data_IF_308864930387
#
_entry.id   IF_308864930387
#
_cell.length_a   1.000
_cell.length_b   1.000
_cell.length_c   1.000
_cell.angle_alpha   90.00
_cell.angle_beta   90.00
_cell.angle_gamma   90.00
#
_symmetry.space_group_name_H-M   'P 1'
#
loop_
_entity.id
_entity.type
_entity.pdbx_description
1 polymer ?
#
# COMPACT_ATOMS: atom_id res chain seq x y z
N UNK A 1 1.93 25.39 -72.14
CA UNK A 1 2.85 24.39 -71.61
C UNK A 1 3.30 24.66 -69.79
N UNK A 2 2.54 24.67 -68.86
CA UNK A 2 3.02 24.94 -67.42
C UNK A 2 2.99 23.41 -66.79
N UNK A 3 3.93 23.39 -66.49
CA UNK A 3 4.93 22.30 -65.31
C UNK A 3 3.73 22.70 -63.72
N UNK A 4 2.84 21.79 -63.66
CA UNK A 4 2.41 21.46 -62.51
C UNK A 4 3.00 20.30 -61.23
N UNK A 5 3.49 20.92 -60.99
CA UNK A 5 4.28 20.00 -59.58
C UNK A 5 3.64 19.43 -58.68
N UNK A 6 3.07 18.02 -58.27
CA UNK A 6 2.29 17.79 -57.00
C UNK A 6 2.66 17.77 -55.62
N UNK A 7 2.63 18.63 -54.96
CA UNK A 7 2.89 19.18 -53.37
C UNK A 7 1.73 18.23 -52.74
N UNK A 8 1.80 17.12 -52.82
CA UNK A 8 0.76 16.18 -51.73
C UNK A 8 1.43 15.14 -51.28
N UNK A 9 2.53 14.58 -50.98
CA UNK A 9 3.08 13.44 -50.38
C UNK A 9 3.64 14.01 -48.86
N UNK A 10 3.47 15.31 -48.43
CA UNK A 10 4.86 15.13 -47.15
C UNK A 10 4.13 15.15 -45.97
N UNK A 11 2.44 15.66 -46.03
CA UNK A 11 1.90 15.39 -44.74
C UNK A 11 1.27 13.94 -44.14
N UNK A 12 0.74 13.33 -44.93
CA UNK A 12 0.50 12.15 -44.19
C UNK A 12 1.85 11.35 -43.48
N UNK A 13 2.55 11.40 -43.71
CA UNK A 13 4.03 10.43 -42.86
C UNK A 13 4.48 11.35 -41.72
N UNK A 14 4.04 12.71 -41.14
CA UNK A 14 3.71 13.14 -39.58
C UNK A 14 2.84 13.22 -39.14
N UNK A 15 1.70 12.72 -39.27
CA UNK A 15 0.92 12.44 -38.48
C UNK A 15 0.62 11.14 -38.24
N UNK A 16 1.39 10.12 -38.34
CA UNK A 16 0.88 8.84 -38.02
C UNK A 16 2.22 8.48 -37.10
N UNK A 17 3.16 8.87 -36.74
CA UNK A 17 4.11 8.94 -35.76
C UNK A 17 3.84 9.54 -34.98
N UNK A 18 3.12 10.07 -34.48
CA UNK A 18 2.84 10.93 -33.26
C UNK A 18 1.85 9.69 -32.82
N UNK A 19 1.02 9.27 -33.14
CA UNK A 19 0.12 8.19 -32.18
C UNK A 19 0.87 6.76 -31.85
N UNK A 20 1.67 6.43 -32.14
CA UNK A 20 2.30 5.27 -31.49
C UNK A 20 3.98 5.83 -30.01
N UNK A 21 3.31 7.18 -29.40
CA UNK A 21 3.84 7.18 -28.35
C UNK A 21 3.42 7.53 -26.94
N UNK A 22 1.67 7.48 -27.02
CA UNK A 22 0.77 7.44 -26.25
C UNK A 22 0.23 6.29 -25.59
N UNK A 23 0.23 4.86 -25.99
CA UNK A 23 0.25 4.18 -25.39
C UNK A 23 1.48 3.51 -24.47
N UNK A 24 2.01 3.73 -23.65
CA UNK A 24 2.34 3.12 -22.47
C UNK A 24 3.02 4.02 -21.11
N UNK A 25 1.98 4.60 -20.96
CA UNK A 25 2.04 4.72 -19.10
C UNK A 25 1.21 3.69 -18.45
N UNK A 26 2.43 2.68 -18.57
CA UNK A 26 2.20 1.58 -17.48
C UNK A 26 2.08 2.47 -16.03
N UNK A 27 1.24 2.76 -15.69
CA UNK A 27 1.17 3.38 -14.52
C UNK A 27 1.89 2.54 -13.29
N UNK A 28 3.24 3.26 -13.22
CA UNK A 28 4.17 3.11 -12.37
C UNK A 28 3.41 3.44 -10.97
N UNK A 29 2.95 2.45 -10.12
CA UNK A 29 2.28 2.94 -8.82
C UNK A 29 3.38 3.04 -7.96
N UNK A 30 3.59 4.23 -7.67
CA UNK A 30 4.51 4.71 -6.68
C UNK A 30 3.97 4.37 -5.34
N UNK A 31 4.60 3.17 -4.65
CA UNK A 31 4.70 3.16 -3.46
C UNK A 31 4.95 4.03 -2.32
N UNK A 32 4.40 4.56 -2.05
CA UNK A 32 4.66 5.25 -0.43
C UNK A 32 5.60 4.05 0.18
N UNK A 33 6.59 4.19 0.98
CA UNK A 33 6.96 3.51 2.24
C UNK A 33 6.82 4.57 3.59
N UNK A 34 5.84 4.08 4.41
CA UNK A 34 5.21 5.32 5.75
C UNK A 34 6.84 4.74 6.53
N UNK A 35 7.52 4.87 6.60
CA UNK A 35 8.88 4.65 7.41
C UNK A 35 8.86 5.35 8.54
N UNK A 36 7.48 6.90 8.99
CA UNK A 36 7.63 7.16 9.65
C UNK A 36 6.57 6.81 10.61
N UNK A 37 6.19 5.87 10.58
CA UNK A 37 5.08 5.33 11.29
C UNK A 37 5.55 4.03 12.53
N UNK A 38 6.88 3.65 11.76
CA UNK A 38 7.29 3.06 12.95
C UNK A 38 7.67 4.09 13.84
N UNK A 39 8.73 4.53 13.71
CA UNK A 39 9.48 5.57 14.76
C UNK A 39 7.97 6.26 15.27
N UNK A 40 7.00 6.57 14.97
CA UNK A 40 5.84 7.33 15.81
C UNK A 40 4.85 6.06 16.60
N UNK A 41 5.00 5.08 15.84
CA UNK A 41 4.35 3.53 17.08
C UNK A 41 5.22 3.31 18.06
N UNK A 42 6.78 3.94 18.26
CA UNK A 42 7.73 2.98 19.40
C UNK A 42 7.18 4.32 20.23
N UNK A 43 7.10 5.68 19.99
CA UNK A 43 6.73 6.60 20.47
C UNK A 43 5.27 6.79 21.88
N UNK A 44 4.45 6.22 21.00
CA UNK A 44 2.91 5.86 21.00
C UNK A 44 3.01 5.94 22.56
N UNK A 45 2.03 6.37 23.29
CA UNK A 45 1.81 6.28 24.76
C UNK A 45 1.02 4.91 24.79
N UNK A 46 1.07 3.94 25.83
CA UNK A 46 0.11 2.94 26.14
C UNK A 46 -1.21 3.17 26.80
N UNK A 47 -2.19 2.60 26.35
CA UNK A 47 -3.03 3.09 27.29
C UNK A 47 -3.88 4.04 26.96
N UNK A 48 -3.56 4.65 25.33
CA UNK A 48 -3.83 5.73 24.83
C UNK A 48 -4.41 5.12 23.49
N UNK A 49 -5.76 5.66 23.01
CA UNK A 49 -6.33 5.02 21.60
C UNK A 49 -5.71 6.23 20.61
N UNK A 50 -5.34 5.44 19.44
CA UNK A 50 -4.64 5.96 18.27
C UNK A 50 -4.94 6.34 16.57
N UNK A 51 -4.87 6.47 15.60
CA UNK A 51 -4.99 6.37 14.54
C UNK A 51 -3.99 5.71 13.88
N UNK A 52 -3.91 4.91 13.00
CA UNK A 52 -2.73 4.70 12.13
C UNK A 52 -2.85 5.78 10.97
N UNK A 53 -3.63 6.53 10.69
CA UNK A 53 -3.93 7.93 9.80
C UNK A 53 -3.40 9.06 10.31
N UNK A 54 -3.08 9.24 11.57
CA UNK A 54 -2.51 10.27 12.06
C UNK A 54 -0.67 10.35 11.84
N UNK A 55 -0.61 9.00 11.43
CA UNK A 55 1.15 8.81 11.50
C UNK A 55 1.40 8.99 9.64
N UNK A 56 0.37 8.94 8.98
CA UNK A 56 0.53 8.45 7.14
C UNK A 56 0.72 9.38 6.40
N UNK A 57 1.95 9.80 5.72
CA UNK A 57 1.80 11.08 4.62
C UNK A 57 0.78 10.94 3.78
N UNK A 58 0.24 9.81 3.11
CA UNK A 58 -0.24 9.47 1.74
C UNK A 58 -2.27 9.31 2.97
N UNK A 59 -2.90 9.88 1.38
CA UNK A 59 -4.27 9.88 1.63
C UNK A 59 -4.64 8.48 1.54
N UNK A 60 -5.22 7.87 2.39
CA UNK A 60 -5.72 6.14 1.84
C UNK A 60 -6.78 6.26 2.85
N UNK A 61 -7.82 5.18 2.16
CA UNK A 61 -8.87 4.68 2.94
C UNK A 61 -9.41 3.42 3.63
N UNK A 62 -8.64 2.76 3.38
CA UNK A 62 -8.15 1.63 4.75
C UNK A 62 -6.79 1.04 4.56
N UNK A 63 -6.17 0.56 5.63
CA UNK A 63 -5.63 -0.36 5.89
C UNK A 63 -5.55 -1.76 6.07
N UNK A 64 -4.71 -3.01 5.48
CA UNK A 64 -4.43 -4.31 5.60
C UNK A 64 -3.49 -4.39 6.72
N UNK A 65 -3.67 -5.39 7.75
CA UNK A 65 -2.40 -6.05 8.43
C UNK A 65 -2.04 -7.44 7.98
N UNK A 66 -0.97 -7.09 8.06
CA UNK A 66 0.11 -8.79 8.23
C UNK A 66 0.68 -9.01 9.23
N UNK A 67 0.15 -10.43 10.12
CA UNK A 67 0.80 -10.72 10.92
C UNK A 67 1.77 -11.71 10.91
N UNK A 68 2.99 -12.03 11.29
CA UNK A 68 3.46 -13.38 11.30
C UNK A 68 2.80 -14.73 10.77
N UNK A 69 3.39 -15.34 9.99
CA UNK A 69 2.46 -16.80 9.32
C UNK A 69 1.26 -16.63 8.84
N UNK A 70 1.02 -15.11 8.50
CA UNK A 70 -0.28 -14.76 7.78
C UNK A 70 -0.40 -15.55 6.52
N UNK A 71 -1.39 -15.90 6.28
CA UNK A 71 -1.56 -17.28 5.18
C UNK A 71 -2.39 -16.08 3.88
N UNK A 72 -0.89 -15.72 2.69
CA UNK A 72 -0.69 -14.78 1.71
C UNK A 72 -1.58 -15.61 0.34
N UNK A 73 -2.27 -16.79 0.58
CA UNK A 73 -3.12 -17.46 -0.25
C UNK A 73 -4.61 -17.22 -0.19
N UNK A 74 -5.11 -16.57 0.99
CA UNK A 74 -5.98 -16.38 1.41
C UNK A 74 -6.98 -15.51 0.36
N UNK A 75 -8.44 -15.09 0.46
CA UNK A 75 -8.71 -14.83 -1.29
C UNK A 75 -8.28 -12.80 -0.89
N UNK A 76 -8.95 -12.40 -0.01
CA UNK A 76 -8.32 -10.76 0.43
C UNK A 76 -6.72 -10.46 0.23
N UNK A 77 -5.98 -11.39 0.70
CA UNK A 77 -4.71 -11.12 0.23
C UNK A 77 -4.64 -11.25 -1.03
N UNK A 78 -4.83 -12.49 -2.08
CA UNK A 78 -4.62 -12.47 -3.72
C UNK A 78 -5.49 -11.14 -4.19
N UNK A 79 -6.80 -10.46 -3.86
CA UNK A 79 -7.48 -9.70 -4.67
C UNK A 79 -6.55 -8.39 -4.47
N UNK A 80 -5.75 -7.98 -3.16
CA UNK A 80 -5.56 -7.18 -3.16
C UNK A 80 -4.51 -6.50 -4.95
N UNK A 81 -4.88 -5.25 -5.60
CA UNK A 81 -3.92 -4.61 -6.52
C UNK A 81 -2.90 -4.04 -6.30
N UNK A 82 -1.50 -5.05 -6.09
CA UNK A 82 -0.51 -3.77 -5.45
C UNK A 82 0.65 -4.65 -6.95
N UNK A 83 1.71 -4.41 -7.10
CA UNK A 83 2.80 -4.60 -7.46
C UNK A 83 3.16 -5.74 -6.97
N UNK A 84 3.96 -6.30 -8.17
CA UNK A 84 4.74 -8.02 -7.87
C UNK A 84 5.80 -8.06 -6.98
N UNK A 85 6.51 -7.39 -7.19
CA UNK A 85 7.50 -6.93 -6.05
C UNK A 85 7.11 -6.99 -4.79
N UNK A 86 6.45 -5.78 -4.36
CA UNK A 86 5.42 -5.95 -3.13
C UNK A 86 4.96 -7.14 -2.56
N UNK A 87 4.09 -7.62 -3.65
CA UNK A 87 3.25 -8.98 -3.44
C UNK A 87 4.46 -9.71 -2.92
N UNK A 88 6.11 -10.25 -3.67
CA UNK A 88 7.00 -11.17 -3.02
C UNK A 88 7.48 -10.98 -1.84
N UNK A 89 7.38 -9.41 -1.60
CA UNK A 89 7.93 -9.10 -0.34
C UNK A 89 7.62 -9.34 0.72
N UNK A 90 5.91 -9.05 0.78
CA UNK A 90 4.91 -9.45 1.41
C UNK A 90 4.89 -11.51 2.00
N UNK A 91 5.14 -11.87 0.54
CA UNK A 91 4.41 -13.13 0.75
C UNK A 91 6.17 -13.89 1.81
N UNK A 92 7.16 -13.06 1.66
CA UNK A 92 8.56 -13.16 2.14
C UNK A 92 8.45 -12.94 4.13
N UNK A 93 7.81 -11.93 4.06
CA UNK A 93 7.76 -11.46 5.15
C UNK A 93 7.04 -12.20 6.44
N UNK A 94 6.40 -12.66 6.15
CA UNK A 94 4.98 -13.55 6.64
C UNK A 94 5.49 -14.25 7.51
N UNK A 95 7.39 -15.47 7.20
CA UNK A 95 7.84 -15.84 7.59
C UNK A 95 8.99 -15.08 8.70
N UNK A 96 8.89 -13.75 9.13
CA UNK A 96 9.92 -12.89 9.96
C UNK A 96 9.16 -12.94 11.48
N UNK A 97 9.05 -13.58 12.62
CA UNK A 97 8.37 -13.15 13.63
C UNK A 97 8.81 -11.94 14.00
N UNK A 98 9.59 -10.82 13.90
CA UNK A 98 9.72 -10.03 14.19
C UNK A 98 8.93 -8.72 14.36
N UNK A 99 8.16 -8.55 12.69
CA UNK A 99 7.53 -8.21 12.29
C UNK A 99 6.81 -7.76 12.01
N UNK A 100 5.77 -6.88 11.70
CA UNK A 100 4.32 -7.41 10.96
C UNK A 100 4.23 -6.18 9.42
N UNK A 101 3.52 -6.51 8.92
CA UNK A 101 3.52 -5.51 7.47
C UNK A 101 1.73 -4.83 7.64
N UNK A 102 2.10 -3.36 7.36
CA UNK A 102 0.76 -2.71 6.93
C UNK A 102 0.61 -2.26 5.43
N UNK A 103 -0.19 -2.67 4.92
CA UNK A 103 -0.77 -1.65 3.39
C UNK A 103 -1.97 -0.83 3.72
N UNK A 104 -1.29 -0.03 3.20
CA UNK A 104 -2.24 1.21 2.93
C UNK A 104 -2.53 0.61 1.33
N UNK A 105 -4.33 1.34 1.54
CA UNK A 105 -5.15 0.75 0.30
C UNK A 105 -6.26 2.14 -0.02
N UNK A 106 -6.23 2.42 -0.79
CA UNK A 106 -7.09 3.92 -1.79
C UNK A 106 -7.36 3.46 -2.99
N UNK A 107 -8.38 3.52 -3.27
CA UNK A 107 -9.52 3.24 -3.99
C UNK A 107 -8.92 1.36 -4.78
N UNK A 108 -9.17 0.61 -3.70
CA UNK A 108 -8.65 -0.92 -3.87
C UNK A 108 -7.50 -1.14 -4.44
N UNK A 109 -6.66 -0.38 -4.17
CA UNK A 109 -5.30 -0.56 -4.82
C UNK A 109 -4.25 -0.23 -3.33
N UNK A 110 -3.03 -1.03 -3.20
CA UNK A 110 -1.81 -0.49 -2.55
C UNK A 110 -1.43 0.50 -2.90
N UNK A 111 -1.28 1.66 -2.46
CA UNK A 111 -0.77 2.34 -2.20
C UNK A 111 0.75 2.96 -2.36
N UNK A 112 0.84 2.35 -0.28
CA UNK A 112 1.93 2.39 0.61
C UNK A 112 1.92 1.12 1.43
N UNK A 113 3.07 1.54 2.22
CA UNK A 113 3.34 -0.06 2.98
C UNK A 113 4.08 0.58 4.28
N UNK A 114 4.16 -0.52 5.27
CA UNK A 114 5.16 0.05 6.67
C UNK A 114 5.17 -1.53 6.91
N UNK A 115 6.41 -1.56 7.53
CA UNK A 115 7.22 -2.40 8.13
C UNK A 115 7.25 -2.32 9.65
N UNK A 116 6.66 -3.02 10.40
CA UNK A 116 6.36 -2.60 11.69
C UNK A 116 7.28 -3.12 12.93
N UNK A 117 8.12 -3.05 13.67
CA UNK A 117 8.50 -4.09 14.68
C UNK A 117 7.97 -4.64 15.77
N UNK A 118 7.53 -5.75 15.93
CA UNK A 118 6.06 -6.29 17.42
C UNK A 118 6.76 -5.68 18.30
N UNK A 119 8.66 -5.35 19.09
CA UNK A 119 8.53 -5.23 20.15
C UNK A 119 8.46 -3.73 19.77
N UNK A 120 8.16 -2.88 19.02
CA UNK A 120 7.38 -1.56 19.24
C UNK A 120 6.10 -1.02 19.00
N UNK A 121 5.94 -2.37 18.36
CA UNK A 121 3.80 -2.46 18.31
C UNK A 121 3.14 -3.50 17.82
N UNK A 122 2.84 -4.69 18.46
CA UNK A 122 2.77 -5.86 18.34
C UNK A 122 1.16 -5.97 17.96
N UNK A 123 1.07 -6.11 16.19
CA UNK A 123 -0.02 -6.41 15.97
C UNK A 123 -0.24 -7.60 15.45
N UNK A 124 0.39 -8.95 15.97
CA UNK A 124 0.16 -10.43 16.08
C UNK A 124 -1.00 -10.55 17.13
N UNK A 125 -1.92 -9.56 17.77
CA UNK A 125 -3.33 -10.30 18.68
C UNK A 125 -4.70 -10.63 18.24
N UNK A 126 -5.48 -10.91 19.48
CA UNK A 126 -6.21 -11.99 18.82
C UNK A 126 -7.52 -10.94 18.18
N UNK A 127 -6.99 -9.77 18.97
CA UNK A 127 -8.35 -8.54 18.24
C UNK A 127 -7.69 -7.88 17.22
N UNK A 128 -6.78 -8.33 16.79
CA UNK A 128 -6.56 -8.32 14.89
C UNK A 128 -7.01 -9.46 14.52
N UNK A 129 -8.20 -9.05 13.53
CA UNK A 129 -8.57 -10.22 13.11
C UNK A 129 -7.75 -10.27 11.59
N UNK A 130 -7.34 -11.12 11.29
CA UNK A 130 -6.79 -11.80 10.17
C UNK A 130 -7.74 -11.65 8.87
N UNK A 131 -7.13 -11.08 7.88
CA UNK A 131 -8.01 -11.00 6.52
C UNK A 131 -8.83 -9.97 6.28
N UNK A 132 -8.77 -8.60 7.73
CA UNK A 132 -9.75 -8.08 7.19
C UNK A 132 -9.16 -6.72 6.87
N UNK A 133 -9.77 -5.73 5.96
CA UNK A 133 -9.42 -4.31 5.77
C UNK A 133 -10.59 -3.41 6.81
N UNK A 134 -9.20 -2.90 7.57
CA UNK A 134 -9.80 -1.79 8.50
C UNK A 134 -9.91 -0.62 7.70
N UNK A 135 -11.21 0.63 8.11
CA UNK A 135 -11.00 1.41 7.77
C UNK A 135 -9.47 2.48 8.62
N UNK A 136 -9.43 3.32 7.85
CA UNK A 136 -8.09 4.21 8.22
C UNK A 136 -7.98 5.10 9.71
N UNK A 137 -9.44 5.53 9.39
CA UNK A 137 -10.18 6.18 10.91
C UNK A 137 -10.10 4.99 11.76
N UNK A 138 -10.01 3.93 11.49
CA UNK A 138 -9.89 2.60 13.02
C UNK A 138 -8.95 2.67 14.43
N UNK A 139 -9.68 3.15 15.18
CA UNK A 139 -9.01 3.44 16.05
C UNK A 139 -8.53 2.13 17.20
N UNK A 140 -7.09 2.14 17.23
CA UNK A 140 -6.39 1.46 17.98
C UNK A 140 -5.79 1.93 19.67
N UNK A 141 -5.77 1.00 20.52
CA UNK A 141 -5.17 0.85 21.84
C UNK A 141 -4.14 -0.09 21.93
N UNK A 142 -2.90 0.71 22.38
CA UNK A 142 -1.60 -0.44 22.95
C UNK A 142 -1.43 -0.68 24.26
N UNK A 143 -1.65 -1.64 24.95
CA UNK A 143 -1.19 -2.58 25.99
C UNK A 143 0.20 -2.07 26.69
N UNK A 144 0.57 -1.72 28.06
CA UNK A 144 1.94 -2.41 28.39
C UNK A 144 3.08 -2.71 28.00
N UNK A 145 2.72 -3.93 27.22
CA UNK A 145 3.59 -4.86 26.50
C UNK A 145 3.41 -4.42 25.08
N UNK A 146 2.96 -3.75 24.59
CA UNK A 146 3.44 -3.23 23.50
C UNK A 146 2.26 -3.97 22.51
N UNK A 147 1.43 -4.84 23.33
CA UNK A 147 0.27 -5.54 22.30
C UNK A 147 -0.81 -4.25 21.86
N UNK A 148 -1.13 -4.50 20.35
CA UNK A 148 -2.25 -3.78 19.88
C UNK A 148 -3.55 -4.45 19.91
N UNK A 149 -4.42 -3.45 20.19
CA UNK A 149 -6.04 -3.80 20.25
C UNK A 149 -6.92 -3.45 19.40
N UNK A 150 -7.78 -3.34 19.08
CA UNK A 150 -8.67 -2.92 18.32
C UNK A 150 -9.53 -1.95 19.17
N UNK A 151 -9.75 -0.90 18.96
CA UNK A 151 -10.53 0.07 19.96
C UNK A 151 -11.80 0.46 19.63
N UNK A 152 -13.02 -0.16 20.50
CA UNK A 152 -14.36 0.34 20.00
C UNK A 152 -15.08 1.18 21.13
N UNK A 153 -15.34 2.26 20.85
CA UNK A 153 -15.84 3.08 21.99
C UNK A 153 -17.58 3.05 22.39
#
# INVERSE_FOLDING_TARGET
MENYKPACKVFITTFLATILFTSCNRDTIHLEQETELELSLKQQQTEQAFTIEEYCKGEYDSLFIMSPYYYTRKQEFTSLVMPEKLRNECESAIYNESISTILFISNGKVQGHAVVKRVDADFATDDIEENHLYPIEQKFIMDKERNVHTYNE
#
